data_IF_256059532159
#
_entry.id   IF_256059532159
#
_cell.length_a   1.000
_cell.length_b   1.000
_cell.length_c   1.000
_cell.angle_alpha   90.00
_cell.angle_beta   90.00
_cell.angle_gamma   90.00
#
_symmetry.space_group_name_H-M   'P 1'
#
loop_
_entity.id
_entity.type
_entity.pdbx_description
1 polymer ?
#
# COMPACT_ATOMS: atom_id res chain seq x y z
N UNK A 1 10.59 28.07 -8.01
CA UNK A 1 11.88 27.13 -8.14
C UNK A 1 11.34 25.91 -7.15
N UNK A 2 11.26 24.98 -7.39
CA UNK A 2 11.02 23.19 -6.90
C UNK A 2 12.43 23.13 -5.90
N UNK A 3 12.64 23.63 -5.13
CA UNK A 3 13.92 23.34 -3.46
C UNK A 3 13.92 21.67 -3.45
N UNK A 4 15.05 21.39 -4.22
CA UNK A 4 15.00 19.69 -4.53
C UNK A 4 15.60 19.81 -3.15
N UNK A 5 15.49 19.14 -1.75
CA UNK A 5 15.88 19.22 -0.75
C UNK A 5 17.40 17.98 -0.82
N UNK A 6 18.41 18.64 -0.47
CA UNK A 6 19.98 18.50 -0.65
C UNK A 6 20.25 17.19 0.32
N UNK A 7 19.87 16.08 -0.54
CA UNK A 7 19.96 14.73 0.60
C UNK A 7 21.50 14.66 1.42
N UNK A 8 20.72 14.84 2.63
CA UNK A 8 21.50 14.58 4.06
C UNK A 8 21.84 12.68 3.62
N UNK A 9 22.83 12.41 4.03
CA UNK A 9 23.18 11.14 4.34
C UNK A 9 22.16 10.09 5.16
N UNK A 10 21.62 9.66 4.34
CA UNK A 10 20.15 8.86 4.83
C UNK A 10 20.76 8.10 6.10
N UNK A 11 20.77 8.63 7.41
CA UNK A 11 21.03 7.23 8.79
C UNK A 11 19.71 6.45 8.81
N UNK A 12 20.42 5.43 9.56
CA UNK A 12 19.17 4.22 10.15
C UNK A 12 17.76 4.71 10.77
N UNK A 13 18.66 5.67 11.56
CA UNK A 13 18.00 6.68 12.96
C UNK A 13 17.07 7.67 11.82
N UNK A 14 17.45 8.15 10.78
CA UNK A 14 16.07 9.22 10.10
C UNK A 14 14.80 7.79 9.30
N UNK A 15 14.92 6.51 9.69
CA UNK A 15 14.17 5.57 9.23
C UNK A 15 12.95 5.64 9.83
N UNK A 16 11.81 5.25 9.35
CA UNK A 16 10.09 4.99 9.80
C UNK A 16 10.66 3.79 10.28
N UNK A 17 11.30 2.83 10.08
CA UNK A 17 11.12 1.60 11.01
C UNK A 17 12.04 1.36 12.15
N UNK A 18 12.98 2.71 12.19
CA UNK A 18 14.05 2.66 12.94
C UNK A 18 13.03 3.52 14.26
N UNK A 19 12.30 4.73 13.62
CA UNK A 19 11.54 5.75 15.09
C UNK A 19 10.77 4.61 16.00
N UNK A 20 9.77 4.03 15.08
CA UNK A 20 8.87 2.82 15.15
C UNK A 20 9.18 1.59 15.89
N UNK A 21 10.77 1.14 16.32
CA UNK A 21 11.16 0.01 16.77
C UNK A 21 10.71 -1.05 15.50
N UNK A 22 10.55 -1.15 14.53
CA UNK A 22 9.90 -2.18 13.75
C UNK A 22 11.08 -2.35 12.76
N UNK A 23 12.14 -1.75 12.93
CA UNK A 23 13.65 -2.42 12.09
C UNK A 23 13.93 -3.59 12.62
N UNK A 24 14.01 -4.79 11.37
CA UNK A 24 14.82 -6.17 11.94
C UNK A 24 16.03 -6.08 11.66
N UNK A 25 16.62 -5.20 11.36
CA UNK A 25 17.82 -4.92 10.94
C UNK A 25 18.94 -3.98 12.18
N UNK A 26 19.88 -4.64 12.67
CA UNK A 26 20.60 -3.58 13.54
C UNK A 26 21.54 -3.48 12.79
N UNK A 27 21.43 -2.22 11.69
CA UNK A 27 22.28 -1.84 10.73
C UNK A 27 22.83 -0.34 10.85
N UNK A 28 24.40 0.19 10.91
CA UNK A 28 24.91 1.04 10.85
C UNK A 28 24.28 2.09 9.93
N UNK A 29 24.51 1.15 8.78
CA UNK A 29 23.52 2.06 7.80
C UNK A 29 22.69 1.70 7.41
N UNK A 30 22.08 2.70 6.18
CA UNK A 30 20.60 3.13 5.82
C UNK A 30 19.88 1.56 5.02
N UNK A 31 19.44 1.26 6.02
CA UNK A 31 18.47 -0.39 5.23
C UNK A 31 18.06 -0.13 3.76
N UNK A 32 18.16 -1.24 3.23
CA UNK A 32 17.53 -1.62 1.55
C UNK A 32 16.13 -1.09 2.00
N UNK A 33 15.44 -1.07 2.68
CA UNK A 33 14.31 -0.96 3.21
C UNK A 33 13.73 0.56 3.32
N UNK A 34 14.77 1.35 3.59
CA UNK A 34 14.64 2.82 3.61
C UNK A 34 13.40 3.31 2.81
N UNK A 35 12.47 4.15 4.37
CA UNK A 35 11.77 4.81 4.15
C UNK A 35 11.57 6.07 5.04
N UNK A 36 11.65 7.33 4.46
CA UNK A 36 11.82 8.46 5.12
C UNK A 36 10.46 8.71 6.09
N UNK A 37 10.72 8.81 7.36
CA UNK A 37 9.14 9.09 8.41
C UNK A 37 8.75 10.34 7.81
N UNK A 38 8.99 11.64 6.93
CA UNK A 38 8.14 12.35 6.43
C UNK A 38 6.75 11.59 5.66
N UNK A 39 7.13 11.10 4.79
CA UNK A 39 6.65 10.10 3.63
C UNK A 39 5.59 9.30 4.32
N UNK A 40 4.49 9.57 4.65
CA UNK A 40 3.23 9.01 5.76
C UNK A 40 3.03 7.86 4.74
N UNK A 41 3.59 6.78 5.43
CA UNK A 41 3.18 5.14 4.65
C UNK A 41 2.08 4.60 4.91
N UNK A 42 0.69 5.73 4.48
CA UNK A 42 0.08 5.62 4.48
C UNK A 42 -0.40 4.29 3.15
N UNK A 43 -0.53 3.20 3.37
CA UNK A 43 -1.09 2.61 2.74
C UNK A 43 -1.92 3.20 1.55
N UNK A 44 -1.87 2.32 0.06
CA UNK A 44 -2.36 3.01 -1.52
C UNK A 44 -3.78 2.55 -1.12
N UNK A 45 -4.89 3.25 -1.13
CA UNK A 45 -6.33 3.23 -0.98
C UNK A 45 -6.50 1.84 -2.07
N UNK A 46 -6.80 0.53 -1.77
CA UNK A 46 -7.17 -0.60 -2.28
C UNK A 46 -8.51 -0.38 -2.88
N UNK A 47 -8.31 -0.30 -4.31
CA UNK A 47 -9.60 -0.45 -4.99
C UNK A 47 -10.53 -1.56 -4.79
N UNK A 48 -11.56 -0.84 -4.82
CA UNK A 48 -13.06 -1.86 -4.22
C UNK A 48 -13.34 -2.39 -5.32
N UNK A 49 -14.35 -3.81 -4.92
CA UNK A 49 -14.57 -4.04 -6.84
C UNK A 49 -16.24 -3.86 -6.75
N UNK A 50 -16.75 -3.42 -8.14
CA UNK A 50 -17.68 -2.62 -8.31
C UNK A 50 -18.61 -3.99 -8.69
N UNK A 51 -19.79 -4.58 -7.88
CA UNK A 51 -20.65 -5.67 -8.31
C UNK A 51 -21.63 -4.70 -9.27
N UNK A 52 -21.31 -5.23 -10.74
CA UNK A 52 -22.95 -4.90 -11.81
C UNK A 52 -23.89 -6.01 -11.91
N UNK A 53 -25.16 -5.41 -11.21
CA UNK A 53 -26.20 -6.32 -10.92
C UNK A 53 -26.78 -6.40 -12.60
N UNK A 54 -26.21 -6.41 -13.40
CA UNK A 54 -26.83 -6.66 -14.97
C UNK A 54 -27.56 -8.15 -14.79
N UNK A 55 -28.94 -8.50 -14.58
CA UNK A 55 -29.25 -9.71 -14.39
C UNK A 55 -29.13 -10.30 -16.60
N UNK A 56 -27.93 -10.37 -16.40
CA UNK A 56 -27.56 -11.63 -17.56
C UNK A 56 -28.81 -12.75 -17.56
N UNK A 57 -30.04 -13.25 -17.70
CA UNK A 57 -31.04 -13.98 -18.27
C UNK A 57 -29.33 -15.19 -18.76
N UNK A 58 -29.13 -16.10 -17.94
CA UNK A 58 -28.13 -17.06 -18.31
C UNK A 58 -28.83 -18.07 -19.77
N UNK A 59 -27.72 -18.04 -21.07
CA UNK A 59 -28.79 -19.12 -21.98
C UNK A 59 -29.21 -20.36 -21.43
N UNK A 60 -28.57 -21.03 -20.14
CA UNK A 60 -28.64 -22.11 -18.95
C UNK A 60 -29.19 -21.94 -17.95
N UNK A 61 -30.41 -20.56 -17.64
CA UNK A 61 -31.24 -20.85 -16.34
C UNK A 61 -32.53 -21.98 -16.41
N UNK A 62 -32.28 -22.68 -15.36
CA UNK A 62 -33.49 -23.97 -14.97
C UNK A 62 -34.10 -23.46 -14.96
N UNK A 63 -35.31 -24.36 -15.42
CA UNK A 63 -37.02 -24.07 -15.02
C UNK A 63 -37.08 -23.85 -13.85
N UNK A 64 -38.14 -22.89 -13.92
CA UNK A 64 -38.90 -22.81 -12.23
C UNK A 64 -39.85 -23.29 -12.18
N UNK A 65 -40.17 -24.36 -10.96
CA UNK A 65 -41.16 -25.29 -10.75
C UNK A 65 -42.02 -23.79 -10.72
N UNK A 66 -43.18 -24.76 -11.51
CA UNK A 66 -44.70 -23.56 -11.24
C UNK A 66 -45.52 -23.64 -10.38
N UNK A 67 -45.62 -22.82 -9.86
CA UNK A 67 -46.49 -22.23 -8.75
C UNK A 67 -47.96 -22.13 -8.80
#
# INVERSE_FOLDING_TARGET
MLDVPKTKPARCQDCYFHQNMLCALNLDKPCTTFRPAERGLAPERQLAFVFRAERTTTAYAFPQPNA
#
